data_IF_496490531638
#
_entry.id   IF_496490531638
#
_cell.length_a   1.000
_cell.length_b   1.000
_cell.length_c   1.000
_cell.angle_alpha   90.00
_cell.angle_beta   90.00
_cell.angle_gamma   90.00
#
_symmetry.space_group_name_H-M   'P 1'
#
loop_
_entity.id
_entity.type
_entity.pdbx_description
1 polymer ?
#
# COMPACT_ATOMS: atom_id res chain seq x y z
N UNK A 1 12.18 62.43 -7.13
CA UNK A 1 12.43 60.70 -7.56
C UNK A 1 13.12 60.24 -6.99
N UNK A 2 12.54 58.77 -5.72
CA UNK A 2 13.58 57.92 -4.89
C UNK A 2 13.85 56.89 -5.73
N UNK A 3 14.85 56.35 -6.43
CA UNK A 3 14.71 55.30 -6.84
C UNK A 3 15.26 54.21 -5.75
N UNK A 4 14.25 53.29 -5.85
CA UNK A 4 14.32 52.53 -5.30
C UNK A 4 16.01 51.44 -5.18
N UNK A 5 16.25 50.76 -4.04
CA UNK A 5 18.12 50.39 -3.90
C UNK A 5 17.59 48.73 -5.20
N UNK A 6 19.05 48.57 -5.91
CA UNK A 6 18.73 47.16 -6.87
C UNK A 6 18.71 46.41 -5.79
N UNK A 7 17.43 45.02 -5.85
CA UNK A 7 17.88 43.96 -5.41
C UNK A 7 18.99 43.18 -5.27
N UNK A 8 19.88 42.39 -4.21
CA UNK A 8 20.69 42.30 -4.19
C UNK A 8 21.22 40.74 -5.28
N UNK A 9 22.12 41.30 -5.68
CA UNK A 9 22.29 39.96 -6.46
C UNK A 9 22.92 38.58 -5.88
N UNK A 10 21.73 38.14 -6.16
CA UNK A 10 22.07 36.70 -5.88
C UNK A 10 22.45 35.83 -6.94
N UNK A 11 23.79 35.58 -6.46
CA UNK A 11 24.74 33.89 -6.51
C UNK A 11 23.83 33.32 -7.37
N UNK A 12 23.19 32.73 -8.64
CA UNK A 12 22.47 31.49 -8.56
C UNK A 12 23.25 29.69 -8.18
N UNK A 13 24.59 30.25 -8.04
CA UNK A 13 25.52 29.25 -7.61
C UNK A 13 25.87 28.97 -5.91
N UNK A 14 25.03 30.23 -4.91
CA UNK A 14 25.16 29.74 -3.84
C UNK A 14 24.04 29.24 -2.91
N UNK A 15 24.72 27.64 -2.38
CA UNK A 15 23.55 27.03 -1.66
C UNK A 15 23.28 27.80 -0.83
N UNK A 16 21.45 27.53 -0.37
CA UNK A 16 20.89 28.02 0.51
C UNK A 16 21.57 28.16 1.80
N UNK A 17 21.34 29.06 2.58
CA UNK A 17 21.33 29.04 4.14
C UNK A 17 21.25 27.87 4.77
N UNK A 18 21.61 26.75 5.49
CA UNK A 18 21.27 25.35 6.03
C UNK A 18 20.98 25.89 7.49
N UNK A 19 19.36 25.79 8.18
CA UNK A 19 19.10 25.94 9.42
C UNK A 19 19.96 24.61 10.54
N UNK A 20 20.23 25.28 12.12
CA UNK A 20 20.31 24.31 12.51
C UNK A 20 19.64 23.47 13.16
N UNK A 21 20.15 22.43 13.40
CA UNK A 21 19.49 21.20 14.28
C UNK A 21 18.84 21.78 15.91
N UNK A 22 17.79 21.53 15.86
CA UNK A 22 16.80 22.16 16.76
C UNK A 22 16.21 23.91 16.86
N UNK A 23 16.67 24.39 15.35
CA UNK A 23 15.90 26.00 15.35
C UNK A 23 14.60 25.99 14.99
N UNK A 24 14.04 26.50 15.67
CA UNK A 24 12.53 26.71 15.46
C UNK A 24 12.70 28.01 14.01
N UNK A 25 11.55 27.33 13.37
CA UNK A 25 11.74 28.31 12.16
C UNK A 25 9.96 28.49 11.60
N UNK A 26 9.17 29.91 11.50
CA UNK A 26 8.45 29.95 10.80
C UNK A 26 8.26 30.41 9.60
N UNK A 27 7.12 28.57 8.86
CA UNK A 27 7.47 28.57 7.38
C UNK A 27 6.13 28.07 6.57
N UNK A 28 5.35 28.62 5.17
CA UNK A 28 4.67 28.11 4.71
C UNK A 28 4.80 26.71 3.74
N UNK A 29 3.98 25.96 4.15
CA UNK A 29 3.78 24.87 3.25
C UNK A 29 3.44 24.85 1.86
N UNK A 30 4.20 24.90 0.69
CA UNK A 30 4.06 24.70 -0.86
C UNK A 30 3.17 24.04 -1.14
N UNK A 31 3.00 22.52 -0.89
CA UNK A 31 3.22 21.33 -1.08
C UNK A 31 2.87 20.35 -0.68
N UNK A 32 2.16 18.96 -0.85
CA UNK A 32 2.44 17.55 -0.15
C UNK A 32 3.80 17.26 -0.70
N UNK A 33 4.62 16.40 -0.39
CA UNK A 33 5.16 15.28 -1.60
C UNK A 33 4.68 13.68 -1.11
N UNK A 34 4.87 12.73 -1.81
CA UNK A 34 4.32 11.74 -2.16
C UNK A 34 4.77 11.16 -0.74
N UNK A 35 3.82 10.20 -0.03
CA UNK A 35 4.15 9.55 1.36
C UNK A 35 3.38 10.85 2.64
N UNK A 36 2.34 11.98 2.02
CA UNK A 36 2.28 13.25 3.16
C UNK A 36 2.55 14.29 3.84
N UNK A 37 4.06 14.35 3.77
CA UNK A 37 4.85 15.22 4.46
C UNK A 37 5.09 16.64 3.77
N UNK A 38 4.36 17.75 4.31
CA UNK A 38 3.99 19.28 4.07
C UNK A 38 5.80 19.19 3.30
N UNK A 39 6.11 20.16 2.26
CA UNK A 39 7.13 20.98 1.34
C UNK A 39 7.23 22.22 1.95
N UNK A 40 8.18 22.91 2.61
CA UNK A 40 8.20 23.98 2.82
C UNK A 40 9.51 24.61 2.26
N UNK A 41 9.67 25.89 2.58
CA UNK A 41 11.24 26.27 2.18
C UNK A 41 11.50 27.23 2.82
N UNK A 42 12.74 27.44 3.36
CA UNK A 42 13.37 28.90 4.11
C UNK A 42 14.86 28.96 3.55
N UNK A 43 14.91 30.46 2.99
CA UNK A 43 15.87 30.97 2.34
C UNK A 43 16.03 30.07 1.69
N UNK A 44 15.51 29.02 0.37
CA UNK A 44 15.68 28.29 -0.66
C UNK A 44 15.95 26.93 -0.41
N UNK A 45 16.35 26.49 1.13
CA UNK A 45 16.15 25.07 1.81
C UNK A 45 14.82 24.73 1.98
N UNK A 46 14.95 23.08 1.71
CA UNK A 46 13.55 22.51 1.38
C UNK A 46 13.49 21.54 2.66
N UNK A 47 12.21 22.25 3.60
CA UNK A 47 12.17 21.19 4.29
C UNK A 47 10.62 19.98 4.51
N UNK A 48 10.87 19.06 5.57
CA UNK A 48 9.81 18.22 4.90
C UNK A 48 9.10 18.18 6.33
N UNK A 49 7.85 18.47 6.53
CA UNK A 49 6.89 18.91 7.50
C UNK A 49 5.77 18.19 8.23
N UNK A 50 5.87 16.34 8.37
CA UNK A 50 4.64 15.56 8.42
C UNK A 50 3.28 16.78 9.30
N UNK A 51 2.34 16.03 8.93
CA UNK A 51 0.87 16.43 9.57
C UNK A 51 0.63 18.27 9.46
N UNK A 52 1.16 19.17 8.42
CA UNK A 52 1.15 19.70 7.71
C UNK A 52 0.09 20.05 6.30
N UNK A 53 -0.50 20.99 5.67
CA UNK A 53 -1.34 21.03 4.68
C UNK A 53 -0.79 22.33 3.82
N UNK A 54 -0.79 21.93 2.00
CA UNK A 54 -0.69 23.15 1.15
C UNK A 54 -1.58 24.31 1.78
N UNK A 55 -0.67 25.40 2.43
CA UNK A 55 -1.60 26.48 2.63
C UNK A 55 -1.19 26.86 3.88
N UNK A 56 -0.70 26.20 5.10
CA UNK A 56 -0.68 26.20 6.32
C UNK A 56 0.67 26.89 6.38
N UNK A 57 0.48 28.13 7.02
CA UNK A 57 1.74 28.69 7.95
C UNK A 57 1.91 28.08 8.99
N UNK A 58 3.03 27.38 9.57
CA UNK A 58 3.43 26.70 10.89
C UNK A 58 4.74 27.00 11.37
N UNK A 59 4.65 26.86 12.74
CA UNK A 59 5.99 26.95 13.58
C UNK A 59 6.43 25.39 13.53
N UNK A 60 7.84 25.28 13.12
CA UNK A 60 8.75 23.94 12.73
C UNK A 60 9.69 24.20 13.52
N UNK A 61 10.15 23.11 14.63
CA UNK A 61 12.10 22.58 14.71
C UNK A 61 12.61 21.64 14.00
N UNK A 62 13.29 22.15 13.61
CA UNK A 62 14.36 21.32 12.70
C UNK A 62 15.03 19.92 13.19
N UNK A 63 14.64 19.04 13.13
CA UNK A 63 15.03 17.95 13.51
C UNK A 63 15.94 17.42 12.84
N UNK A 64 16.08 16.99 11.69
CA UNK A 64 17.28 16.53 10.65
C UNK A 64 18.07 17.51 9.87
N UNK A 65 19.15 17.19 9.33
CA UNK A 65 19.71 18.56 8.71
C UNK A 65 20.76 17.43 7.09
N UNK A 66 20.15 17.44 6.08
CA UNK A 66 20.81 16.77 5.11
C UNK A 66 21.40 17.75 4.37
N UNK A 67 22.17 17.54 3.22
CA UNK A 67 23.06 18.23 2.23
C UNK A 67 21.77 19.26 1.28
N UNK A 68 20.75 18.85 0.87
CA UNK A 68 19.96 19.34 0.05
C UNK A 68 18.27 19.23 0.92
N UNK A 69 18.49 18.80 1.89
CA UNK A 69 16.98 19.29 2.41
C UNK A 69 17.24 18.98 3.90
N UNK A 70 16.19 19.22 4.34
CA UNK A 70 15.90 18.98 6.63
C UNK A 70 14.48 18.40 6.19
N UNK A 71 14.50 17.77 7.91
CA UNK A 71 13.25 17.12 8.53
C UNK A 71 12.84 18.18 9.14
N UNK A 72 11.48 18.29 9.74
CA UNK A 72 11.40 19.37 10.99
C UNK A 72 9.81 18.72 11.12
N UNK A 73 9.67 19.10 12.81
CA UNK A 73 8.77 18.38 13.55
C UNK A 73 7.80 19.86 13.55
N UNK A 74 6.09 19.32 13.20
CA UNK A 74 5.62 20.83 13.54
C UNK A 74 5.41 20.92 15.16
N UNK A 75 5.52 22.47 15.19
CA UNK A 75 5.07 22.85 16.67
C UNK A 75 3.95 23.46 16.76
N UNK A 76 3.13 24.16 15.93
CA UNK A 76 1.99 25.06 15.82
C UNK A 76 1.42 25.35 14.78
N UNK A 77 0.47 25.11 13.95
CA UNK A 77 -0.27 26.08 12.96
C UNK A 77 -1.07 27.27 13.36
N UNK A 78 -0.23 28.22 12.61
CA UNK A 78 -0.10 29.90 13.43
C UNK A 78 -0.89 30.09 12.15
N UNK A 79 -1.62 29.78 10.56
CA UNK A 79 -2.30 30.06 10.06
C UNK A 79 -2.96 28.86 9.55
N UNK A 80 -3.78 27.97 9.46
CA UNK A 80 -4.60 26.90 8.90
C UNK A 80 -4.82 27.36 7.62
N UNK A 81 -4.44 26.68 6.63
CA UNK A 81 -4.92 26.21 5.42
C UNK A 81 -6.44 26.30 5.42
N UNK A 82 -6.86 27.21 3.92
CA UNK A 82 -8.34 27.57 3.47
C UNK A 82 -9.20 26.46 3.29
N UNK A 83 -7.75 25.27 3.07
CA UNK A 83 -8.34 24.06 2.60
C UNK A 83 -8.38 22.89 3.77
N UNK A 84 -8.50 23.38 5.27
CA UNK A 84 -8.34 22.26 6.16
C UNK A 84 -9.71 22.29 6.26
N UNK A 85 -10.14 21.39 6.59
CA UNK A 85 -11.35 20.72 7.25
C UNK A 85 -11.11 20.03 8.52
N UNK A 86 -12.37 19.92 9.86
CA UNK A 86 -12.40 19.60 11.29
C UNK A 86 -11.85 17.84 11.01
N UNK A 87 -11.19 17.09 11.26
CA UNK A 87 -11.27 15.38 11.46
C UNK A 87 -12.01 15.21 12.29
N UNK A 88 -12.45 13.57 11.42
CA UNK A 88 -13.81 12.81 12.54
C UNK A 88 -13.40 12.40 13.35
N UNK A 89 -11.76 11.92 13.61
CA UNK A 89 -11.37 11.29 14.38
C UNK A 89 -9.91 11.71 14.55
N UNK A 90 -9.22 11.67 16.10
CA UNK A 90 -7.68 11.44 16.43
C UNK A 90 -7.39 9.85 15.75
N UNK A 91 -7.41 9.56 15.11
CA UNK A 91 -6.36 8.12 14.49
C UNK A 91 -5.41 8.55 13.27
N UNK A 92 -4.40 7.59 13.63
CA UNK A 92 -2.88 7.52 12.79
C UNK A 92 -3.12 7.53 11.66
N UNK A 93 -3.84 6.06 11.44
CA UNK A 93 -4.52 5.39 9.79
C UNK A 93 -4.62 6.65 8.83
N UNK A 94 -5.69 7.68 9.46
CA UNK A 94 -6.21 8.52 8.50
C UNK A 94 -5.57 10.23 7.96
N UNK A 95 -4.33 10.32 7.68
CA UNK A 95 -3.30 11.35 8.03
C UNK A 95 -4.13 12.79 6.71
N UNK A 96 -4.64 12.22 6.25
CA UNK A 96 -5.47 13.23 4.90
C UNK A 96 -7.13 13.37 5.42
N UNK A 97 -8.12 12.96 6.28
CA UNK A 97 -9.12 12.96 7.16
C UNK A 97 -8.95 14.88 7.02
N UNK A 98 -8.36 15.51 7.32
CA UNK A 98 -8.16 17.28 7.05
C UNK A 98 -8.22 17.91 6.11
N UNK A 99 -8.35 16.99 4.77
CA UNK A 99 -8.67 17.66 3.93
C UNK A 99 -9.95 17.14 3.13
N UNK A 100 -10.32 18.02 2.29
CA UNK A 100 -11.68 17.75 1.42
C UNK A 100 -11.24 16.68 0.37
N UNK A 101 -11.83 15.54 0.26
CA UNK A 101 -11.86 14.52 -0.49
C UNK A 101 -10.75 14.69 -2.11
N UNK A 102 -11.45 15.89 -2.80
CA UNK A 102 -11.47 16.67 -4.43
C UNK A 102 -9.67 16.89 -3.85
N UNK A 103 -10.05 17.45 -3.06
CA UNK A 103 -8.05 18.21 -3.15
C UNK A 103 -7.19 17.12 -2.39
N UNK A 104 -7.24 15.74 -2.15
CA UNK A 104 -6.86 15.09 -2.22
C UNK A 104 -6.31 14.23 -3.63
N UNK A 105 -7.41 14.06 -4.30
CA UNK A 105 -7.28 13.48 -5.63
C UNK A 105 -7.05 14.27 -6.48
N UNK A 106 -6.20 15.64 -6.79
CA UNK A 106 -5.96 16.93 -6.91
C UNK A 106 -4.59 16.36 -6.43
N UNK A 107 -4.13 16.40 -5.91
CA UNK A 107 -2.65 16.25 -4.66
C UNK A 107 -2.35 14.74 -5.30
N UNK A 108 -2.77 13.63 -4.85
CA UNK A 108 -2.38 12.41 -5.62
C UNK A 108 -2.13 11.67 -7.40
N UNK A 109 -3.46 12.98 -8.27
CA UNK A 109 -2.96 13.04 -9.74
C UNK A 109 -1.66 13.54 -9.84
N UNK A 110 -1.32 14.81 -9.55
CA UNK A 110 -0.13 16.02 -9.26
C UNK A 110 1.39 15.00 -8.73
N UNK A 111 0.77 14.18 -7.82
CA UNK A 111 2.41 13.27 -7.14
C UNK A 111 2.45 12.24 -8.28
N UNK A 112 1.53 11.57 -9.21
CA UNK A 112 2.11 10.42 -10.20
C UNK A 112 2.53 11.78 -11.44
N UNK A 113 1.50 12.61 -11.96
CA UNK A 113 2.73 13.47 -12.69
C UNK A 113 3.57 13.89 -12.52
N UNK A 114 4.37 14.41 -11.47
CA UNK A 114 5.40 14.89 -10.78
C UNK A 114 6.26 13.55 -10.63
N UNK A 115 6.36 13.09 -10.55
CA UNK A 115 7.11 11.83 -10.37
C UNK A 115 7.67 11.12 -11.55
N UNK A 116 6.69 10.92 -12.20
CA UNK A 116 7.02 10.49 -14.15
C UNK A 116 7.49 11.66 -14.60
N UNK A 117 7.64 13.03 -14.81
CA UNK A 117 8.32 13.91 -15.21
C UNK A 117 9.42 14.25 -14.42
N UNK A 118 9.49 14.35 -13.43
CA UNK A 118 10.85 14.87 -12.73
C UNK A 118 11.62 13.77 -12.53
N UNK A 119 11.34 12.96 -12.11
CA UNK A 119 12.26 11.77 -11.30
C UNK A 119 12.54 10.66 -12.54
N UNK A 120 11.30 10.50 -13.50
CA UNK A 120 11.58 9.63 -14.24
C UNK A 120 11.80 10.20 -15.99
N UNK A 121 11.93 11.55 -16.06
CA UNK A 121 12.24 12.77 -16.83
C UNK A 121 11.58 12.35 -18.37
N UNK A 122 10.40 11.49 -18.30
CA UNK A 122 8.80 11.19 -18.95
C UNK A 122 8.34 12.47 -19.92
N UNK A 123 8.02 12.53 -21.14
CA UNK A 123 7.55 13.57 -21.29
C UNK A 123 6.67 12.67 -22.74
N UNK A 124 5.51 13.53 -22.96
CA UNK A 124 4.34 12.73 -24.49
C UNK A 124 3.52 11.88 -23.55
N UNK A 125 3.65 11.59 -22.71
CA UNK A 125 2.37 10.54 -22.46
C UNK A 125 1.31 11.55 -21.82
N UNK A 126 0.15 10.54 -22.03
CA UNK A 126 -1.24 11.17 -21.43
C UNK A 126 -1.53 10.78 -19.96
N UNK A 127 -1.93 11.66 -18.93
CA UNK A 127 -2.11 11.27 -17.96
C UNK A 127 -3.52 11.16 -17.92
N UNK A 128 -4.29 9.88 -17.67
CA UNK A 128 -5.79 10.16 -17.65
C UNK A 128 -6.74 10.98 -16.33
N UNK A 129 -7.77 11.09 -16.00
CA UNK A 129 -8.45 11.34 -14.34
C UNK A 129 -8.39 10.50 -13.64
N UNK A 130 -8.19 10.76 -12.65
CA UNK A 130 -7.86 9.96 -11.37
C UNK A 130 -9.00 8.92 -11.44
N UNK A 131 -9.32 7.80 -10.87
CA UNK A 131 -9.97 6.82 -10.34
C UNK A 131 -10.63 7.26 -9.34
N UNK A 132 -11.98 7.85 -8.63
CA UNK A 132 -12.15 8.22 -7.27
C UNK A 132 -12.84 6.75 -6.64
N UNK A 133 -12.63 6.73 -5.68
CA UNK A 133 -13.03 6.08 -4.93
C UNK A 133 -14.57 6.09 -4.77
N UNK A 134 -15.10 4.84 -5.19
CA UNK A 134 -16.62 4.81 -4.47
C UNK A 134 -16.91 5.04 -2.94
N UNK A 135 -16.28 4.28 -1.76
CA UNK A 135 -16.72 4.81 -0.36
C UNK A 135 -15.12 5.67 -0.04
N UNK A 136 -15.56 6.34 0.94
CA UNK A 136 -14.07 7.24 1.27
C UNK A 136 -13.70 6.89 3.02
N UNK A 137 -14.80 5.93 3.60
CA UNK A 137 -14.94 5.29 4.66
C UNK A 137 -15.08 3.85 5.08
N UNK A 138 -15.00 3.20 5.58
CA UNK A 138 -15.32 1.81 5.92
C UNK A 138 -14.65 1.16 4.76
N UNK A 139 -14.04 1.06 4.01
CA UNK A 139 -13.37 0.51 2.74
C UNK A 139 -12.48 -0.69 2.83
N UNK A 140 -11.89 -0.54 3.81
CA UNK A 140 -10.79 -1.71 4.20
C UNK A 140 -11.60 -2.97 4.61
N UNK A 141 -11.05 -3.78 3.75
CA UNK A 141 -11.47 -5.30 3.70
C UNK A 141 -10.81 -6.17 4.87
N UNK A 142 -9.34 -5.38 5.11
CA UNK A 142 -8.23 -6.01 6.05
C UNK A 142 -7.74 -5.36 7.12
N UNK A 143 -7.49 -5.37 8.51
CA UNK A 143 -6.89 -4.85 9.41
C UNK A 143 -6.14 -5.36 10.02
N UNK A 144 -5.01 -5.12 10.62
CA UNK A 144 -4.06 -5.40 11.50
C UNK A 144 -3.67 -4.61 12.61
N UNK A 145 -4.42 -5.08 13.91
CA UNK A 145 -4.29 -4.13 14.97
C UNK A 145 -2.97 -5.00 15.58
N UNK A 146 -2.17 -4.12 16.71
CA UNK A 146 -1.15 -4.45 17.75
C UNK A 146 -2.00 -4.57 18.92
N UNK A 147 -1.51 -5.18 19.93
CA UNK A 147 -1.81 -5.29 21.43
C UNK A 147 -0.82 -4.44 22.20
N UNK A 148 -1.02 -3.94 22.97
CA UNK A 148 -0.36 -3.08 24.35
C UNK A 148 -1.20 -2.83 25.55
N UNK A 149 -0.52 -2.23 26.18
CA UNK A 149 -1.03 -2.06 27.95
C UNK A 149 -1.15 -0.34 27.72
N UNK A 150 -2.03 -0.12 28.12
CA UNK A 150 -2.10 1.54 28.06
C UNK A 150 -1.94 1.96 30.05
N UNK A 151 -1.95 3.24 29.92
CA UNK A 151 -1.13 4.37 31.04
C UNK A 151 -1.68 3.47 32.68
N UNK A 152 -2.85 2.41 32.43
CA UNK A 152 -3.50 1.88 33.65
C UNK A 152 -2.43 0.49 33.87
N UNK A 153 -2.54 0.12 32.81
CA UNK A 153 -1.59 -1.21 32.67
C UNK A 153 -2.64 -2.43 32.26
N UNK A 154 -4.03 -1.86 31.35
CA UNK A 154 -5.44 -2.26 30.90
C UNK A 154 -4.81 -2.82 29.27
N UNK A 155 -4.99 -4.08 28.93
CA UNK A 155 -5.28 -4.73 27.70
C UNK A 155 -5.38 -3.81 26.91
N UNK A 156 -4.89 -3.13 26.07
CA UNK A 156 -5.99 -2.45 24.35
C UNK A 156 -5.02 -3.07 23.08
N UNK A 157 -5.84 -2.63 22.27
CA UNK A 157 -5.63 -3.64 20.55
C UNK A 157 -6.30 -2.31 19.76
N UNK A 158 -5.07 -1.62 19.16
CA UNK A 158 -5.30 -0.43 18.24
C UNK A 158 -3.38 -0.46 17.10
N UNK A 159 -3.33 0.68 17.32
CA UNK A 159 -2.47 1.18 16.12
C UNK A 159 -0.74 1.71 16.95
N UNK A 160 -0.20 1.60 16.04
CA UNK A 160 1.17 2.47 16.43
C UNK A 160 1.00 3.83 16.25
N UNK A 161 1.12 4.61 17.60
CA UNK A 161 1.38 5.86 17.79
C UNK A 161 2.07 5.99 16.28
N UNK A 162 1.94 7.61 16.03
CA UNK A 162 2.98 8.24 14.92
C UNK A 162 4.03 8.65 15.20
N UNK A 163 5.34 8.15 14.60
CA UNK A 163 6.43 7.86 14.91
C UNK A 163 7.24 7.17 16.35
N UNK A 164 6.05 6.65 16.91
CA UNK A 164 6.38 5.34 17.69
C UNK A 164 6.23 3.95 17.06
N UNK A 165 6.99 3.01 17.10
CA UNK A 165 6.99 1.58 17.40
C UNK A 165 6.66 0.75 18.15
N UNK A 166 6.79 1.79 19.55
CA UNK A 166 6.29 0.77 20.85
C UNK A 166 5.05 1.09 21.41
N UNK A 167 4.47 2.72 20.90
CA UNK A 167 3.61 2.92 21.89
C UNK A 167 2.36 2.48 21.00
N UNK A 168 1.15 1.95 21.49
CA UNK A 168 0.03 1.44 20.81
C UNK A 168 -1.16 2.40 21.19
N UNK A 169 -2.17 2.88 20.13
CA UNK A 169 -3.06 3.55 20.29
C UNK A 169 -4.27 2.90 20.46
N UNK A 170 -5.42 3.10 21.29
CA UNK A 170 -6.08 1.90 21.34
C UNK A 170 -7.51 3.02 20.54
N UNK A 171 -8.12 2.23 19.93
CA UNK A 171 -9.27 2.38 18.86
C UNK A 171 -9.54 1.41 17.69
N UNK A 172 -10.67 1.87 16.78
CA UNK A 172 -11.07 1.52 15.82
C UNK A 172 -10.57 2.19 15.06
N UNK A 173 -10.51 1.25 13.87
CA UNK A 173 -10.20 2.26 12.34
C UNK A 173 -11.57 2.44 11.73
N UNK A 174 -12.14 3.54 11.41
CA UNK A 174 -12.30 4.72 10.54
C UNK A 174 -12.64 4.05 8.96
N UNK A 175 -11.43 3.47 9.14
CA UNK A 175 -11.28 2.66 7.20
C UNK A 175 -11.93 1.24 7.11
N UNK A 176 -12.29 0.34 8.39
CA UNK A 176 -12.67 -0.63 8.45
C UNK A 176 -14.33 -0.30 8.54
N UNK A 177 -14.94 -1.88 8.07
CA UNK A 177 -16.31 -1.87 8.53
C UNK A 177 -16.99 -1.99 10.28
N UNK A 178 -17.88 -1.39 10.17
CA UNK A 178 -18.80 -1.97 11.37
C UNK A 178 -18.18 -3.38 12.14
N UNK A 179 -18.13 -4.22 11.00
CA UNK A 179 -18.16 -5.77 11.82
C UNK A 179 -16.67 -6.05 11.78
N UNK A 180 -15.64 -5.85 11.31
CA UNK A 180 -14.42 -5.88 11.52
C UNK A 180 -14.22 -4.87 13.36
N UNK A 181 -15.06 -3.79 13.57
CA UNK A 181 -14.44 -3.02 14.78
C UNK A 181 -15.30 -4.06 16.08
N UNK A 182 -16.43 -5.05 15.70
CA UNK A 182 -17.10 -5.88 16.55
C UNK A 182 -16.10 -7.11 16.39
N UNK A 183 -15.60 -7.73 15.70
CA UNK A 183 -14.59 -8.74 15.96
C UNK A 183 -13.62 -8.31 17.02
N UNK A 184 -13.00 -7.37 16.61
CA UNK A 184 -11.63 -6.96 17.00
C UNK A 184 -12.22 -6.91 18.44
N UNK A 185 -13.83 -6.39 18.91
CA UNK A 185 -14.17 -6.21 20.44
C UNK A 185 -14.37 -7.53 21.24
N UNK A 186 -14.78 -8.76 20.32
CA UNK A 186 -14.66 -10.04 21.15
C UNK A 186 -13.56 -10.33 20.88
N UNK A 187 -12.65 -10.22 20.42
CA UNK A 187 -11.36 -10.58 20.55
C UNK A 187 -10.66 -10.08 21.93
N UNK A 188 -10.65 -8.63 22.07
CA UNK A 188 -9.96 -8.02 23.22
C UNK A 188 -10.83 -8.50 24.40
N UNK A 189 -12.49 -8.66 24.49
CA UNK A 189 -13.01 -8.99 25.30
C UNK A 189 -12.42 -10.78 25.80
N UNK A 190 -12.39 -11.47 24.97
CA UNK A 190 -11.97 -12.72 25.49
C UNK A 190 -10.33 -12.57 25.73
N UNK A 191 -9.36 -11.97 25.07
CA UNK A 191 -8.28 -11.68 25.72
C UNK A 191 -8.20 -11.25 27.33
N UNK A 192 -9.00 -10.62 27.47
CA UNK A 192 -9.02 -9.92 28.77
C UNK A 192 -9.43 -10.69 29.88
N UNK A 193 -10.67 -11.69 29.54
CA UNK A 193 -11.30 -12.30 30.13
C UNK A 193 -10.22 -13.76 30.04
N UNK A 194 -9.17 -14.01 29.92
CA UNK A 194 -8.50 -14.95 29.58
C UNK A 194 -6.97 -14.73 30.78
N UNK A 195 -7.17 -13.42 30.66
CA UNK A 195 -5.95 -12.87 31.28
C UNK A 195 -4.72 -12.65 30.61
N UNK A 196 -4.62 -12.73 29.53
CA UNK A 196 -3.58 -12.55 28.73
C UNK A 196 -3.05 -11.24 28.43
N UNK A 197 -1.94 -10.91 28.58
CA UNK A 197 -0.44 -9.93 28.55
C UNK A 197 -0.36 -9.69 26.74
N UNK A 198 -0.30 -8.62 26.69
CA UNK A 198 0.72 -7.82 25.50
C UNK A 198 1.69 -7.75 26.03
N UNK A 199 2.45 -8.49 24.24
CA UNK A 199 4.06 -8.88 24.19
C UNK A 199 4.71 -7.16 24.09
N UNK A 200 5.73 -7.32 25.21
CA UNK A 200 6.25 -5.97 25.18
C UNK A 200 7.81 -6.03 24.36
N UNK A 201 7.52 -5.02 23.30
CA UNK A 201 8.37 -5.42 22.16
C UNK A 201 9.88 -5.22 22.98
N UNK A 202 9.93 -4.42 23.65
CA UNK A 202 11.16 -3.69 24.09
C UNK A 202 12.00 -4.89 25.05
N UNK A 203 10.91 -5.30 26.15
CA UNK A 203 11.43 -6.40 26.85
C UNK A 203 11.43 -8.10 26.09
N UNK A 204 10.75 -7.95 25.14
CA UNK A 204 10.67 -9.37 24.31
C UNK A 204 9.77 -10.32 25.11
N UNK A 205 8.90 -10.08 25.86
CA UNK A 205 8.48 -10.57 26.76
C UNK A 205 6.91 -10.51 26.31
N UNK A 206 6.19 -11.30 26.92
CA UNK A 206 4.76 -11.57 26.56
C UNK A 206 4.19 -12.43 25.58
N UNK A 207 2.71 -12.54 25.34
CA UNK A 207 2.45 -13.51 25.05
C UNK A 207 1.39 -12.62 23.34
N UNK A 208 0.35 -11.66 23.42
CA UNK A 208 -0.59 -11.11 22.44
C UNK A 208 0.43 -10.00 21.51
N UNK A 209 0.53 -10.54 20.31
CA UNK A 209 1.22 -9.26 19.00
C UNK A 209 0.59 -8.71 18.58
N UNK A 210 -0.53 -9.23 17.43
CA UNK A 210 -0.85 -8.81 16.70
C UNK A 210 -2.78 -9.20 16.73
N UNK A 211 -3.80 -8.68 16.17
CA UNK A 211 -4.73 -9.16 15.72
C UNK A 211 -5.17 -8.73 13.90
N UNK A 212 -5.06 -9.64 13.28
CA UNK A 212 -5.64 -9.49 11.96
C UNK A 212 -6.67 -9.76 11.66
N UNK A 213 -7.47 -9.13 10.62
CA UNK A 213 -8.71 -9.02 10.73
C UNK A 213 -9.05 -8.84 9.02
N UNK A 214 -9.61 -9.99 8.54
CA UNK A 214 -10.12 -9.73 7.30
C UNK A 214 -11.76 -10.47 7.18
N UNK A 215 -12.48 -9.75 6.35
CA UNK A 215 -13.64 -9.63 5.93
C UNK A 215 -14.07 -9.42 4.52
N UNK A 216 -14.27 -10.25 3.68
CA UNK A 216 -14.94 -11.14 2.36
C UNK A 216 -16.19 -9.72 1.97
N UNK A 217 -16.21 -8.83 1.61
CA UNK A 217 -16.90 -7.78 1.29
C UNK A 217 -18.35 -8.35 0.60
N UNK A 218 -17.95 -8.85 -0.64
CA UNK A 218 -19.33 -9.50 -1.17
C UNK A 218 -20.09 -10.67 -0.80
N UNK A 219 -19.19 -11.47 -0.19
CA UNK A 219 -19.42 -12.88 0.24
C UNK A 219 -20.05 -12.74 1.89
N UNK A 220 -19.69 -11.85 2.46
CA UNK A 220 -19.86 -11.09 4.16
C UNK A 220 -19.21 -12.49 4.65
N UNK A 221 -18.17 -12.94 4.88
CA UNK A 221 -17.36 -13.94 5.26
C UNK A 221 -16.37 -13.53 5.93
N UNK A 222 -15.80 -13.83 7.28
CA UNK A 222 -14.78 -13.02 8.26
C UNK A 222 -13.75 -14.27 8.65
N UNK A 223 -12.37 -13.57 8.77
CA UNK A 223 -11.10 -14.35 9.04
C UNK A 223 -10.91 -13.64 10.14
N UNK A 224 -10.88 -14.35 10.93
CA UNK A 224 -9.95 -13.64 12.56
C UNK A 224 -8.52 -14.56 12.55
N UNK A 225 -7.51 -13.59 12.69
CA UNK A 225 -6.04 -14.54 12.97
C UNK A 225 -5.76 -13.75 14.66
N UNK A 226 -5.72 -14.45 15.19
CA UNK A 226 -4.82 -14.12 16.41
C UNK A 226 -3.17 -14.33 16.26
N UNK A 227 -2.09 -13.31 16.59
CA UNK A 227 -0.85 -13.77 16.34
C UNK A 227 -0.27 -13.78 17.68
N UNK A 228 0.46 -15.02 18.09
CA UNK A 228 1.22 -14.47 19.67
C UNK A 228 2.33 -14.76 19.46
N UNK A 229 3.46 -14.55 20.58
CA UNK A 229 4.69 -15.44 20.95
C UNK A 229 4.04 -16.99 21.00
N UNK A 230 5.14 -17.85 21.66
CA UNK A 230 4.82 -19.15 21.68
C UNK A 230 4.07 -19.35 22.93
N UNK A 231 2.99 -20.20 23.49
CA UNK A 231 2.30 -20.57 24.44
C UNK A 231 1.16 -21.44 24.50
N UNK A 232 0.07 -21.21 25.31
CA UNK A 232 -0.78 -21.95 25.70
C UNK A 232 -1.80 -20.89 25.21
N UNK A 233 -3.07 -21.86 24.84
CA UNK A 233 -3.96 -20.50 24.48
C UNK A 233 -5.52 -21.60 24.09
N UNK A 234 -6.57 -20.75 25.56
CA UNK A 234 -7.57 -22.06 25.48
C UNK A 234 -8.52 -21.70 24.19
N UNK A 235 -7.91 -22.55 22.49
CA UNK A 235 -8.96 -22.49 21.85
C UNK A 235 -10.52 -22.60 21.40
N UNK A 236 -11.00 -23.71 22.52
CA UNK A 236 -11.89 -23.61 22.78
C UNK A 236 -13.18 -22.80 23.09
N UNK A 237 -12.42 -21.86 24.66
CA UNK A 237 -12.77 -20.69 24.67
C UNK A 237 -12.89 -19.64 23.79
N UNK A 238 -11.53 -19.29 22.45
CA UNK A 238 -11.81 -18.85 21.63
C UNK A 238 -12.54 -19.21 20.83
N UNK A 239 -12.62 -20.02 20.34
CA UNK A 239 -13.97 -20.53 19.15
C UNK A 239 -15.19 -20.52 19.95
N UNK A 240 -15.84 -20.15 21.07
CA UNK A 240 -16.87 -20.23 21.20
C UNK A 240 -17.18 -18.49 21.41
N UNK A 241 -16.38 -17.62 21.82
CA UNK A 241 -16.45 -16.45 22.21
C UNK A 241 -16.53 -15.19 20.65
N UNK A 242 -15.70 -15.85 19.50
CA UNK A 242 -15.46 -14.99 18.30
C UNK A 242 -15.98 -15.93 17.12
N UNK A 243 -16.83 -15.15 16.66
CA UNK A 243 -17.57 -15.64 15.89
C UNK A 243 -16.65 -14.77 13.95
N UNK A 244 -16.54 -16.09 13.50
CA UNK A 244 -15.83 -16.08 12.27
C UNK A 244 -16.00 -17.23 11.79
N UNK A 245 -15.86 -17.22 10.14
CA UNK A 245 -15.80 -18.19 8.95
C UNK A 245 -14.52 -19.12 8.80
N UNK A 246 -13.17 -18.20 9.60
CA UNK A 246 -12.12 -18.64 9.70
C UNK A 246 -11.19 -18.14 11.17
N UNK A 247 -11.24 -18.62 11.87
CA UNK A 247 -10.81 -18.25 12.70
C UNK A 247 -9.30 -19.59 13.15
N UNK A 248 -8.49 -18.49 12.69
CA UNK A 248 -6.84 -18.73 13.28
C UNK A 248 -5.65 -18.37 14.36
N UNK A 249 -5.19 -19.15 15.11
CA UNK A 249 -4.24 -18.83 15.42
C UNK A 249 -3.16 -19.23 15.31
N UNK A 250 -2.11 -18.47 15.32
CA UNK A 250 -0.57 -18.04 14.70
C UNK A 250 0.76 -17.94 15.70
N UNK A 251 1.19 -18.62 16.27
CA UNK A 251 2.46 -18.42 17.09
C UNK A 251 3.78 -17.91 15.97
N UNK A 252 4.38 -16.79 16.84
CA UNK A 252 5.39 -16.28 15.94
C UNK A 252 6.83 -16.42 17.06
N UNK A 253 7.94 -16.99 16.62
CA UNK A 253 8.81 -17.23 17.08
C UNK A 253 10.09 -16.11 16.79
N UNK A 254 9.77 -15.17 15.98
CA UNK A 254 10.90 -14.10 15.59
C UNK A 254 10.37 -12.72 16.44
N UNK A 255 11.46 -12.06 16.89
CA UNK A 255 11.64 -11.15 17.56
C UNK A 255 11.25 -9.96 17.21
N UNK A 256 10.73 -9.91 15.54
CA UNK A 256 10.68 -8.65 14.67
C UNK A 256 8.97 -8.34 14.74
N UNK A 257 8.75 -7.61 14.66
CA UNK A 257 7.17 -6.69 14.15
C UNK A 257 6.52 -7.32 12.93
N UNK A 258 6.31 -8.58 12.90
CA UNK A 258 5.69 -9.14 11.34
C UNK A 258 4.31 -10.02 11.82
N UNK A 259 3.80 -9.69 11.25
CA UNK A 259 2.12 -10.99 11.53
C UNK A 259 2.37 -12.05 10.54
N UNK A 260 3.35 -12.44 9.55
CA UNK A 260 3.80 -13.28 8.51
C UNK A 260 4.67 -14.27 8.90
N UNK A 261 4.68 -15.64 8.47
CA UNK A 261 5.48 -17.08 9.23
C UNK A 261 4.62 -17.69 10.39
N UNK A 262 5.38 -18.25 11.12
CA UNK A 262 5.21 -19.17 12.32
C UNK A 262 4.56 -20.39 12.10
N UNK A 263 3.90 -20.77 13.16
CA UNK A 263 3.13 -22.12 12.90
C UNK A 263 1.61 -21.48 12.96
N UNK A 264 0.90 -21.51 12.43
CA UNK A 264 -0.62 -21.68 12.34
C UNK A 264 -1.75 -22.70 12.37
N UNK A 265 -2.89 -23.10 13.08
CA UNK A 265 -3.51 -23.99 13.53
C UNK A 265 -4.79 -23.31 13.35
N UNK A 266 -5.88 -23.67 12.42
CA UNK A 266 -7.34 -23.65 12.26
C UNK A 266 -7.89 -23.98 13.34
N UNK A 267 -8.54 -23.23 14.31
CA UNK A 267 -9.18 -23.12 15.31
C UNK A 267 -11.06 -23.70 15.41
N UNK A 268 -11.64 -22.58 14.45
CA UNK A 268 -13.12 -23.07 13.60
C UNK A 268 -12.81 -22.28 12.41
N UNK A 269 -13.91 -23.17 12.00
CA UNK A 269 -14.45 -23.04 10.33
C UNK A 269 -13.46 -23.40 9.21
N UNK A 270 -13.39 -22.57 8.42
CA UNK A 270 -12.42 -23.28 7.14
C UNK A 270 -11.22 -22.32 7.04
N UNK A 271 -10.54 -23.02 6.54
CA UNK A 271 -8.69 -22.31 6.15
C UNK A 271 -8.54 -21.49 5.50
N UNK A 272 -9.69 -20.66 4.80
CA UNK A 272 -9.80 -19.59 3.98
C UNK A 272 -10.88 -19.05 4.31
N UNK A 273 -11.35 -17.74 3.45
CA UNK A 273 -12.84 -17.07 3.45
C UNK A 273 -12.53 -17.06 1.70
N UNK A 274 -13.70 -16.72 1.28
CA UNK A 274 -14.15 -16.35 -0.44
C UNK A 274 -14.53 -15.05 -0.44
N UNK A 275 -13.97 -14.30 -1.55
CA UNK A 275 -14.10 -13.07 -1.64
C UNK A 275 -14.73 -13.04 -3.34
N UNK A 276 -15.39 -12.51 -3.61
CA UNK A 276 -15.77 -11.93 -5.04
C UNK A 276 -15.24 -10.78 -5.96
N UNK A 277 -14.33 -11.04 -6.94
CA UNK A 277 -14.08 -9.90 -7.11
C UNK A 277 -13.87 -9.85 -9.12
N UNK A 278 -14.99 -9.21 -9.60
CA UNK A 278 -14.97 -9.35 -11.15
C UNK A 278 -15.71 -10.01 -11.72
N UNK A 279 -16.77 -10.69 -10.86
CA UNK A 279 -17.45 -12.40 -11.25
C UNK A 279 -16.73 -13.29 -11.40
N UNK A 280 -15.42 -13.37 -10.17
CA UNK A 280 -14.53 -14.49 -10.00
C UNK A 280 -14.45 -14.51 -8.53
N UNK A 281 -15.06 -16.08 -8.13
CA UNK A 281 -14.72 -16.26 -6.92
C UNK A 281 -12.45 -16.39 -6.20
N UNK A 282 -12.58 -15.80 -5.17
CA UNK A 282 -11.20 -16.13 -4.64
C UNK A 282 -11.47 -16.70 -3.06
N UNK A 283 -10.69 -17.87 -3.15
CA UNK A 283 -10.34 -18.24 -1.80
C UNK A 283 -9.09 -17.50 -1.45
N UNK A 284 -9.42 -17.16 -0.05
CA UNK A 284 -7.80 -16.07 0.43
C UNK A 284 -7.38 -16.98 1.63
N UNK A 285 -6.11 -17.40 1.88
CA UNK A 285 -5.62 -17.83 2.88
C UNK A 285 -5.19 -16.95 3.46
N UNK A 286 -5.11 -17.37 4.90
CA UNK A 286 -4.83 -16.56 6.13
C UNK A 286 -3.83 -15.01 6.18
N UNK A 287 -2.58 -15.84 5.49
CA UNK A 287 -1.54 -14.91 5.04
C UNK A 287 -1.34 -14.24 3.56
N UNK A 288 -2.10 -14.58 2.59
CA UNK A 288 -2.54 -14.64 1.17
C UNK A 288 -2.69 -12.78 1.04
N UNK A 289 -1.88 -12.56 0.00
CA UNK A 289 -2.11 -10.97 -0.11
C UNK A 289 -3.10 -10.76 -0.79
N UNK A 290 -4.38 -10.10 -0.57
CA UNK A 290 -5.46 -9.49 -1.89
C UNK A 290 -5.43 -8.09 -1.18
N UNK A 291 -6.28 -7.11 -2.00
CA UNK A 291 -6.38 -5.93 -2.24
C UNK A 291 -7.32 -5.74 -1.25
N UNK A 292 -6.73 -4.16 -0.24
CA UNK A 292 -7.35 -4.08 0.69
C UNK A 292 -8.93 -3.25 0.65
N UNK A 293 -8.88 -2.62 -0.73
CA UNK A 293 -10.09 -2.48 -0.98
C UNK A 293 -11.00 -2.91 -1.90
N UNK A 294 -11.89 -3.99 -2.03
CA UNK A 294 -12.35 -4.76 -2.91
C UNK A 294 -12.80 -3.78 -3.85
N UNK A 295 -13.93 -2.91 -3.87
CA UNK A 295 -14.51 -2.14 -5.02
C UNK A 295 -13.35 -1.34 -5.63
N UNK A 296 -12.19 -1.12 -5.24
CA UNK A 296 -11.66 -0.06 -6.06
C UNK A 296 -10.14 -1.22 -6.45
N UNK A 297 -9.91 -2.18 -6.04
CA UNK A 297 -9.62 -3.22 -6.59
C UNK A 297 -10.48 -3.81 -7.90
N UNK A 298 -11.72 -3.85 -8.19
CA UNK A 298 -12.15 -3.94 -9.33
C UNK A 298 -11.79 -3.10 -10.58
N UNK A 299 -12.09 -1.65 -9.89
CA UNK A 299 -11.73 -0.25 -10.59
C UNK A 299 -10.07 -0.42 -11.22
N UNK A 300 -9.41 -0.84 -10.36
CA UNK A 300 -7.89 -0.89 -10.56
C UNK A 300 -7.57 -1.78 -11.78
N UNK A 301 -8.07 -2.99 -12.11
CA UNK A 301 -8.44 -4.50 -12.46
C UNK A 301 -9.27 -3.92 -14.22
N UNK A 302 -9.79 -3.22 -14.01
CA UNK A 302 -10.70 -2.93 -15.18
C UNK A 302 -9.60 -2.18 -16.33
N UNK A 303 -9.26 -0.87 -14.99
CA UNK A 303 -7.81 -0.12 -16.12
C UNK A 303 -6.95 -1.20 -16.63
N UNK A 304 -6.40 -2.10 -15.61
CA UNK A 304 -5.33 -3.07 -16.28
C UNK A 304 -5.66 -3.90 -17.71
N UNK A 305 -7.15 -4.13 -17.53
CA UNK A 305 -7.44 -4.87 -18.33
C UNK A 305 -7.92 -3.88 -20.15
N UNK A 306 -8.34 -2.68 -19.82
CA UNK A 306 -7.91 -1.80 -20.70
C UNK A 306 -6.77 -1.43 -21.16
N UNK A 307 -6.00 -1.06 -20.57
CA UNK A 307 -4.68 -1.36 -21.13
C UNK A 307 -3.92 -2.38 -21.54
N UNK A 308 -4.14 -3.60 -21.03
CA UNK A 308 -3.51 -4.84 -22.06
C UNK A 308 -4.31 -5.01 -23.19
N UNK A 309 -5.68 -4.27 -23.06
CA UNK A 309 -6.11 -4.29 -24.70
C UNK A 309 -6.13 -5.79 -25.37
N UNK A 310 -6.79 -6.81 -24.66
CA UNK A 310 -6.74 -8.11 -25.54
C UNK A 310 -7.76 -8.36 -25.92
N UNK A 311 -7.50 -9.39 -27.79
CA UNK A 311 -8.13 -9.48 -28.19
C UNK A 311 -8.47 -10.98 -28.14
N UNK A 312 -8.06 -11.76 -27.07
CA UNK A 312 -8.58 -13.11 -26.79
C UNK A 312 -6.97 -14.59 -27.72
N UNK A 313 -6.23 -14.00 -28.30
CA UNK A 313 -5.08 -14.85 -28.59
C UNK A 313 -3.60 -14.40 -27.96
N UNK A 314 -3.93 -13.52 -26.99
CA UNK A 314 -2.37 -13.23 -26.85
C UNK A 314 -2.04 -13.63 -25.47
N UNK A 315 -0.66 -13.94 -25.57
CA UNK A 315 -0.01 -14.89 -24.37
C UNK A 315 0.20 -13.34 -23.54
N UNK A 316 -0.30 -13.33 -22.28
CA UNK A 316 0.08 -12.51 -21.06
C UNK A 316 0.59 -13.24 -19.90
N UNK A 317 1.94 -12.43 -19.76
CA UNK A 317 2.59 -12.75 -18.35
C UNK A 317 2.08 -11.57 -17.18
N UNK A 318 1.68 -12.60 -15.97
CA UNK A 318 1.40 -11.81 -14.66
C UNK A 318 2.69 -11.98 -13.47
N UNK A 319 3.40 -10.96 -13.59
CA UNK A 319 4.31 -10.81 -12.77
C UNK A 319 4.21 -10.58 -11.00
N UNK A 320 4.22 -11.34 -9.89
CA UNK A 320 4.21 -11.07 -8.75
C UNK A 320 2.54 -11.57 -8.78
N UNK A 321 2.32 -12.37 -9.27
CA UNK A 321 0.63 -12.33 -9.26
C UNK A 321 0.09 -13.00 -8.31
N UNK A 322 0.37 -13.24 -6.86
CA UNK A 322 0.09 -13.24 -5.84
C UNK A 322 -0.77 -14.85 -6.14
N UNK A 323 -1.86 -14.33 -5.30
CA UNK A 323 -2.97 -15.26 -5.61
C UNK A 323 -3.33 -15.28 -7.10
N UNK A 324 -3.13 -14.76 -7.79
CA UNK A 324 -4.03 -14.87 -9.51
C UNK A 324 -4.74 -13.48 -9.89
N UNK A 325 -5.06 -12.98 -8.89
CA UNK A 325 -6.11 -11.89 -8.96
C UNK A 325 -6.54 -11.35 -10.54
N UNK A 326 -5.18 -10.55 -10.94
CA UNK A 326 -4.64 -9.90 -11.67
C UNK A 326 -4.67 -10.63 -13.21
N UNK A 327 -4.01 -11.99 -13.12
CA UNK A 327 -4.05 -13.05 -14.31
C UNK A 327 -5.39 -13.50 -14.32
N UNK A 328 -5.83 -14.03 -13.28
CA UNK A 328 -7.01 -14.90 -13.67
C UNK A 328 -8.63 -13.70 -14.01
N UNK A 329 -8.27 -12.31 -13.67
CA UNK A 329 -9.36 -11.35 -14.20
C UNK A 329 -9.27 -11.30 -15.74
N UNK A 330 -7.77 -11.02 -16.08
CA UNK A 330 -7.63 -11.37 -17.62
C UNK A 330 -7.47 -12.85 -18.74
N UNK A 331 -7.60 -13.66 -18.02
CA UNK A 331 -7.79 -15.08 -18.58
C UNK A 331 -9.15 -15.11 -19.16
N UNK A 332 -10.26 -14.52 -19.60
CA UNK A 332 -10.95 -14.71 -20.07
C UNK A 332 -11.35 -14.13 -21.41
N UNK A 333 -10.19 -12.84 -21.44
CA UNK A 333 -9.73 -12.41 -22.64
C UNK A 333 -8.56 -12.57 -23.16
N UNK A 334 -7.59 -13.42 -22.98
CA UNK A 334 -6.28 -13.38 -23.46
C UNK A 334 -6.46 -15.07 -23.95
N UNK A 335 -5.69 -15.40 -24.96
CA UNK A 335 -5.41 -16.88 -25.13
C UNK A 335 -4.43 -17.76 -24.38
N UNK A 336 -3.72 -17.22 -23.28
CA UNK A 336 -3.18 -17.64 -22.58
C UNK A 336 -2.62 -16.99 -21.49
N UNK A 337 -2.66 -17.05 -19.97
CA UNK A 337 -1.71 -16.22 -19.04
C UNK A 337 -1.15 -17.32 -18.28
N UNK A 338 -0.13 -16.85 -17.61
CA UNK A 338 1.17 -17.03 -16.96
C UNK A 338 1.47 -16.10 -16.04
N UNK A 339 1.39 -17.05 -14.56
CA UNK A 339 1.66 -16.27 -13.61
C UNK A 339 2.82 -16.63 -12.87
N UNK A 340 3.89 -15.82 -12.42
CA UNK A 340 4.94 -16.09 -11.26
C UNK A 340 4.85 -15.33 -10.39
N UNK A 341 5.36 -16.15 -8.95
CA UNK A 341 5.36 -15.33 -7.64
C UNK A 341 6.43 -16.29 -7.04
N UNK A 342 7.37 -15.50 -6.02
CA UNK A 342 8.38 -16.43 -5.36
C UNK A 342 7.51 -16.79 -4.12
N UNK A 343 6.19 -16.48 -3.49
CA UNK A 343 5.72 -17.03 -2.48
C UNK A 343 4.60 -18.55 -2.88
N UNK A 344 5.25 -19.81 -2.89
CA UNK A 344 4.84 -20.75 -3.20
C UNK A 344 3.50 -21.32 -2.59
N UNK A 345 2.89 -20.77 -1.14
CA UNK A 345 1.39 -20.91 -0.92
C UNK A 345 0.98 -20.16 -1.65
N UNK A 346 1.17 -18.97 -2.40
CA UNK A 346 0.37 -18.21 -2.94
C UNK A 346 0.26 -18.52 -4.14
N UNK A 347 1.11 -19.26 -5.07
CA UNK A 347 1.08 -20.12 -6.75
C UNK A 347 -0.30 -21.53 -5.85
N UNK A 348 -0.23 -22.18 -4.45
CA UNK A 348 -1.16 -23.04 -4.82
C UNK A 348 -2.54 -22.49 -4.64
N UNK A 349 -2.90 -21.43 -4.16
CA UNK A 349 -4.05 -20.48 -4.05
C UNK A 349 -4.17 -19.53 -5.61
N UNK A 350 -3.47 -19.51 -5.90
CA UNK A 350 -3.72 -19.41 -7.67
C UNK A 350 -4.36 -20.21 -8.38
N UNK A 351 -3.75 -21.68 -8.47
CA UNK A 351 -4.07 -22.74 -8.84
C UNK A 351 -5.38 -22.56 -8.45
N UNK A 352 -5.75 -23.14 -6.98
CA UNK A 352 -7.36 -23.73 -6.46
C UNK A 352 -7.95 -22.28 -7.21
N UNK A 353 -7.85 -21.05 -7.09
CA UNK A 353 -8.61 -19.90 -7.58
C UNK A 353 -9.17 -20.44 -8.91
N UNK A 354 -8.17 -20.60 -10.19
CA UNK A 354 -7.95 -20.87 -11.43
C UNK A 354 -9.30 -22.18 -11.35
N UNK A 355 -9.28 -23.15 -11.00
CA UNK A 355 -9.84 -24.57 -10.57
C UNK A 355 -11.53 -24.04 -10.27
N UNK A 356 -11.49 -23.28 -9.25
CA UNK A 356 -12.72 -22.97 -8.62
C UNK A 356 -13.54 -21.90 -10.11
N UNK A 357 -12.81 -21.58 -10.60
CA UNK A 357 -13.82 -20.51 -11.64
C UNK A 357 -13.43 -21.09 -12.95
N UNK A 358 -13.18 -22.25 -13.34
CA UNK A 358 -13.01 -23.21 -14.24
C UNK A 358 -12.41 -22.44 -15.59
N UNK A 359 -10.96 -22.07 -15.23
CA UNK A 359 -10.10 -20.77 -16.18
C UNK A 359 -9.34 -22.07 -16.28
N UNK A 360 -9.17 -22.62 -17.83
CA UNK A 360 -8.51 -23.29 -18.22
C UNK A 360 -6.85 -23.08 -18.88
N UNK A 361 -6.91 -21.81 -19.04
CA UNK A 361 -6.01 -20.97 -20.01
C UNK A 361 -5.15 -20.62 -19.26
N UNK A 362 -5.15 -20.69 -18.09
CA UNK A 362 -3.88 -19.82 -17.10
C UNK A 362 -3.00 -20.76 -16.16
N UNK A 363 -2.07 -20.38 -16.41
CA UNK A 363 -0.86 -21.39 -15.59
C UNK A 363 0.05 -20.89 -14.39
N UNK A 364 0.66 -21.14 -13.33
CA UNK A 364 1.14 -21.01 -12.12
C UNK A 364 2.47 -21.19 -11.73
N UNK A 365 3.39 -20.52 -11.74
CA UNK A 365 4.53 -21.10 -11.09
C UNK A 365 5.31 -20.48 -9.79
N UNK A 366 5.90 -21.12 -9.11
CA UNK A 366 6.78 -20.68 -7.69
C UNK A 366 8.04 -20.48 -8.84
N UNK A 367 8.51 -18.88 -8.32
CA UNK A 367 9.46 -18.81 -8.84
C UNK A 367 10.58 -17.29 -8.77
N UNK A 368 11.29 -16.94 -8.54
CA UNK A 368 12.19 -15.57 -8.29
C UNK A 368 12.10 -14.61 -9.81
N UNK A 369 10.75 -13.76 -10.59
CA UNK A 369 11.07 -13.55 -11.68
C UNK A 369 12.89 -13.01 -11.95
N UNK A 370 13.41 -12.51 -11.34
CA UNK A 370 14.81 -12.44 -12.04
C UNK A 370 15.85 -13.21 -11.97
N UNK A 371 15.00 -14.82 -11.68
CA UNK A 371 15.76 -15.87 -12.31
C UNK A 371 14.71 -16.73 -13.30
N UNK A 372 13.61 -16.65 -12.94
CA UNK A 372 12.41 -17.92 -13.75
C UNK A 372 11.71 -17.13 -14.63
N UNK A 373 12.24 -15.45 -15.35
CA UNK A 373 11.43 -15.16 -16.10
C UNK A 373 11.87 -15.85 -17.20
N UNK A 374 13.45 -16.24 -17.57
CA UNK A 374 13.83 -16.61 -18.52
C UNK A 374 13.67 -17.87 -19.20
N UNK A 375 13.21 -18.67 -17.82
CA UNK A 375 13.31 -19.89 -18.13
C UNK A 375 11.86 -20.14 -18.53
N UNK A 376 10.84 -19.45 -18.21
CA UNK A 376 9.67 -19.00 -18.42
C UNK A 376 9.49 -18.65 -20.17
N UNK A 377 10.37 -17.64 -20.54
CA UNK A 377 9.78 -17.39 -21.91
C UNK A 377 10.90 -18.35 -22.80
N UNK A 378 11.79 -19.52 -21.96
CA UNK A 378 11.97 -20.56 -23.15
C UNK A 378 11.04 -21.85 -23.13
N UNK A 379 10.39 -22.07 -22.33
CA UNK A 379 9.14 -22.82 -22.20
C UNK A 379 7.90 -22.27 -22.81
N UNK A 380 7.36 -21.19 -22.59
CA UNK A 380 6.40 -20.54 -22.59
C UNK A 380 6.27 -19.95 -24.00
N UNK A 381 7.34 -19.30 -24.42
CA UNK A 381 7.53 -18.04 -25.44
C UNK A 381 7.15 -17.04 -24.95
N UNK A 382 8.10 -15.96 -25.77
CA UNK A 382 7.75 -14.57 -25.59
C UNK A 382 6.03 -14.20 -24.80
N UNK A 383 6.00 -12.96 -24.32
CA UNK A 383 4.93 -12.89 -23.92
C UNK A 383 4.32 -11.54 -24.84
N UNK A 384 3.42 -11.37 -25.61
CA UNK A 384 2.86 -10.43 -26.02
C UNK A 384 2.28 -9.05 -24.77
N UNK A 385 1.77 -9.72 -23.60
CA UNK A 385 1.50 -8.75 -23.28
C UNK A 385 2.13 -9.38 -21.67
N UNK A 386 3.11 -8.14 -20.73
CA UNK A 386 3.39 -8.32 -19.40
C UNK A 386 2.68 -7.33 -18.53
N UNK A 387 2.02 -8.26 -17.42
CA UNK A 387 1.19 -7.39 -16.35
C UNK A 387 2.49 -7.36 -15.21
N UNK A 388 2.77 -6.36 -14.74
CA UNK A 388 3.82 -6.34 -13.03
C UNK A 388 2.97 -5.37 -12.18
N UNK A 389 2.93 -6.38 -11.09
CA UNK A 389 2.20 -5.25 -9.99
C UNK A 389 3.18 -5.71 -8.81
N UNK A 390 4.63 -5.28 -8.27
CA UNK A 390 5.72 -5.42 -8.01
C UNK A 390 5.37 -4.71 -6.50
N UNK A 391 6.21 -4.56 -5.24
CA UNK A 391 6.21 -4.23 -3.98
C UNK A 391 6.67 -2.72 -4.27
N UNK A 392 6.27 -2.27 -3.17
CA UNK A 392 6.76 -0.67 -2.88
C UNK A 392 8.20 -0.62 -3.10
N UNK A 393 8.58 -0.80 -3.55
CA UNK A 393 10.31 -0.92 -3.79
C UNK A 393 10.38 -0.56 -5.08
N UNK A 394 8.79 -1.12 -5.99
CA UNK A 394 9.67 -1.41 -7.31
C UNK A 394 10.06 -2.52 -7.83
N UNK A 395 10.57 -2.34 -9.34
CA UNK A 395 11.40 -3.07 -9.67
C UNK A 395 12.68 -3.00 -9.47
N UNK A 396 13.78 -4.08 -9.26
CA UNK A 396 15.25 -4.07 -9.70
C UNK A 396 15.83 -4.01 -10.67
N UNK A 397 16.81 -3.87 -10.77
CA UNK A 397 17.47 -3.59 -12.20
C UNK A 397 17.22 -5.32 -13.21
N UNK A 398 17.94 -5.47 -12.80
CA UNK A 398 17.81 -6.75 -12.99
C UNK A 398 16.52 -7.39 -13.50
N UNK A 399 15.11 -7.44 -12.63
CA UNK A 399 13.54 -7.62 -13.11
C UNK A 399 13.50 -6.66 -14.49
N UNK A 400 14.08 -5.50 -14.76
CA UNK A 400 13.60 -4.39 -16.06
C UNK A 400 14.62 -5.14 -16.65
N UNK A 401 15.64 -5.53 -16.54
CA UNK A 401 16.50 -6.17 -17.47
C UNK A 401 15.67 -7.35 -18.23
N UNK A 402 15.58 -7.96 -17.28
CA UNK A 402 14.62 -9.66 -17.37
C UNK A 402 13.19 -9.53 -18.41
N UNK A 403 12.63 -8.24 -18.09
CA UNK A 403 11.97 -8.23 -19.15
C UNK A 403 12.04 -7.10 -20.61
N UNK A 404 12.89 -6.58 -20.82
CA UNK A 404 13.23 -6.35 -21.72
C UNK A 404 13.90 -7.68 -22.70
N UNK A 405 14.62 -8.35 -22.07
CA UNK A 405 14.78 -9.71 -22.87
C UNK A 405 13.74 -10.74 -22.84
N UNK A 406 12.72 -10.16 -22.41
CA UNK A 406 11.46 -11.16 -22.62
C UNK A 406 10.91 -10.21 -24.03
N UNK A 407 11.05 -9.00 -23.83
CA UNK A 407 10.57 -8.24 -25.32
C UNK A 407 9.03 -8.07 -25.46
N UNK A 408 8.07 -8.36 -24.46
CA UNK A 408 6.85 -8.21 -24.70
C UNK A 408 6.47 -6.59 -25.73
N UNK A 409 5.13 -6.67 -26.28
CA UNK A 409 5.03 -5.66 -27.10
C UNK A 409 4.52 -4.55 -26.16
N UNK A 410 3.48 -4.91 -25.17
CA UNK A 410 2.99 -3.99 -24.40
C UNK A 410 3.29 -4.66 -22.74
N UNK A 411 3.74 -3.58 -21.81
CA UNK A 411 3.94 -4.01 -20.55
C UNK A 411 2.75 -3.17 -19.71
N UNK A 412 1.75 -3.23 -18.64
CA UNK A 412 0.55 -2.46 -18.07
C UNK A 412 1.71 -2.84 -16.52
N UNK A 413 1.88 -1.46 -16.39
CA UNK A 413 2.80 -1.68 -15.08
C UNK A 413 1.90 -0.88 -13.48
N UNK A 414 0.89 -2.02 -12.81
CA UNK A 414 0.80 -0.81 -11.54
C UNK A 414 1.21 -0.84 -10.74
N UNK A 415 1.06 0.50 -10.11
CA UNK A 415 2.18 0.82 -9.10
C UNK A 415 1.52 1.33 -7.76
N UNK A 416 1.91 1.09 -6.80
CA UNK A 416 1.63 1.78 -5.39
C UNK A 416 2.61 3.19 -5.00
N UNK A 417 3.62 3.01 -5.62
CA UNK A 417 4.63 4.18 -5.72
C UNK A 417 5.38 4.51 -6.90
N UNK A 418 4.76 5.59 -7.66
CA UNK A 418 5.04 6.71 -8.34
C UNK A 418 6.36 6.78 -8.59
N UNK A 419 7.04 7.18 -7.21
CA UNK A 419 8.23 7.53 -7.58
C UNK A 419 9.42 6.89 -7.54
N UNK A 420 9.01 4.69 -7.68
CA UNK A 420 9.63 3.83 -7.66
C UNK A 420 9.23 3.15 -9.09
N UNK A 421 8.10 3.85 -9.85
CA UNK A 421 7.67 3.21 -11.01
C UNK A 421 8.62 4.01 -12.09
N UNK A 422 8.70 5.85 -11.62
CA UNK A 422 9.65 6.53 -12.54
C UNK A 422 11.01 6.08 -12.96
N UNK A 423 11.26 5.69 -12.08
CA UNK A 423 12.67 5.39 -13.17
C UNK A 423 12.86 4.05 -13.19
N UNK A 424 12.22 3.18 -13.32
CA UNK A 424 11.74 1.45 -14.05
C UNK A 424 11.10 1.97 -15.22
N UNK A 425 10.28 2.93 -15.61
CA UNK A 425 9.64 3.51 -16.79
C UNK A 425 10.72 4.15 -17.72
N UNK A 426 11.78 4.92 -16.97
CA UNK A 426 12.74 5.46 -17.59
C UNK A 426 13.79 4.96 -17.97
N UNK A 427 14.11 3.37 -17.25
CA UNK A 427 14.91 2.14 -17.91
C UNK A 427 14.52 1.65 -18.85
N UNK A 428 12.97 1.39 -19.17
CA UNK A 428 12.21 0.66 -20.20
C UNK A 428 12.35 1.56 -21.25
N UNK A 429 12.06 2.88 -21.18
CA UNK A 429 11.98 3.97 -21.95
C UNK A 429 13.35 4.03 -23.28
N UNK A 430 14.61 3.81 -22.40
CA UNK A 430 15.90 3.73 -22.90
C UNK A 430 15.99 2.50 -24.03
N UNK A 431 15.23 1.55 -23.75
CA UNK A 431 15.08 -0.07 -24.13
C UNK A 431 14.10 0.03 -25.28
N UNK A 432 13.52 1.16 -24.88
CA UNK A 432 12.96 1.82 -26.75
C UNK A 432 11.03 1.36 -26.44
N UNK A 433 11.03 1.12 -25.18
CA UNK A 433 9.59 1.45 -24.72
C UNK A 433 9.22 3.01 -24.76
N UNK A 434 7.72 3.39 -25.33
CA UNK A 434 6.94 4.26 -25.11
C UNK A 434 6.16 4.46 -24.02
N UNK A 435 6.01 5.42 -22.57
CA UNK A 435 5.07 5.54 -21.93
C UNK A 435 4.11 6.27 -22.62
N UNK A 436 3.06 5.22 -22.88
CA UNK A 436 1.84 6.40 -23.44
C UNK A 436 0.50 6.70 -22.44
N UNK A 437 0.50 6.24 -21.82
CA UNK A 437 -0.67 6.40 -20.96
C UNK A 437 -0.23 6.04 -19.52
N UNK A 438 -0.78 6.85 -18.58
CA UNK A 438 -1.30 6.37 -17.24
C UNK A 438 -2.62 7.05 -16.50
N UNK A 439 -2.99 6.10 -15.68
CA UNK A 439 -4.39 6.55 -14.75
C UNK A 439 -4.16 5.86 -13.57
N UNK A 440 -3.68 7.19 -12.70
CA UNK A 440 -4.08 7.16 -11.23
C UNK A 440 -5.48 6.56 -10.53
N UNK A 441 -5.48 5.53 -9.57
CA UNK A 441 -6.31 5.41 -9.14
C UNK A 441 -6.87 5.64 -7.52
N UNK A 442 -7.58 5.76 -6.67
CA UNK A 442 -7.50 6.41 -5.08
C UNK A 442 -7.93 5.45 -4.48
N UNK A 443 -7.26 3.42 -4.39
CA UNK A 443 -7.47 2.61 -3.70
C UNK A 443 -7.67 3.37 -2.19
N UNK A 444 -7.11 4.45 -1.66
CA UNK A 444 -7.09 4.52 -0.19
C UNK A 444 -7.13 5.44 0.14
N UNK A 445 -8.22 6.12 0.33
CA UNK A 445 -9.08 7.69 0.69
C UNK A 445 -8.33 7.73 1.81
N UNK A 446 -8.79 8.92 2.23
CA UNK A 446 -8.27 9.71 3.76
C UNK A 446 -6.31 9.63 3.80
N UNK A 447 -5.83 9.05 2.89
CA UNK A 447 -4.63 8.71 3.37
C UNK A 447 -3.49 8.67 2.20
N UNK A 448 -2.65 9.35 2.21
CA UNK A 448 -1.53 9.81 1.48
C UNK A 448 -1.05 8.86 0.47
N UNK A 449 -1.80 7.48 0.48
CA UNK A 449 -1.26 6.42 -0.67
C UNK A 449 -2.06 6.58 -2.05
N UNK A 450 -1.23 6.41 -3.26
CA UNK A 450 -2.05 6.55 -4.37
C UNK A 450 -1.79 4.91 -5.18
N UNK A 451 -2.42 4.34 -5.68
CA UNK A 451 -2.08 3.57 -6.93
C UNK A 451 -2.11 4.44 -8.48
N UNK A 452 -1.08 3.85 -9.37
CA UNK A 452 -1.30 4.04 -10.49
C UNK A 452 -1.19 2.82 -11.19
N UNK A 453 -1.76 2.70 -12.70
CA UNK A 453 -1.93 1.94 -13.80
C UNK A 453 -0.98 2.95 -14.93
N UNK A 454 0.03 2.23 -15.38
CA UNK A 454 0.47 2.62 -16.82
C UNK A 454 1.08 1.76 -17.47
N UNK A 455 0.94 2.66 -19.12
CA UNK A 455 0.74 1.58 -20.20
C UNK A 455 2.03 2.28 -21.07
N UNK A 456 2.96 1.25 -21.19
CA UNK A 456 4.10 1.15 -21.91
C UNK A 456 4.11 0.27 -23.21
N UNK A 457 4.12 1.05 -24.48
CA UNK A 457 4.46 0.27 -25.95
C UNK A 457 5.47 -0.07 -26.35
N UNK A 458 5.79 -1.00 -27.14
CA UNK A 458 6.86 -0.90 -27.66
C UNK A 458 7.05 -0.56 -29.06
N UNK A 459 8.07 1.01 -29.01
CA UNK A 459 8.12 1.94 -30.08
C UNK A 459 8.88 1.05 -31.67
#
# INVERSE_FOLDING_TARGET
>A
MDQAPPAPDVDPSARPPRPERGQELEVTVDRLAYGGNGVARHDGYVLFVPGTLPGDRVRVQVTKRKRAYGEARLLEVTEPSPDRIAPRADHPGVAWQVLPYEKQLEIKAEQVADALKRIGHLEGFVQEPIVAAEQQWGYRNKLEYSFGTDSQGELICGFHAAGSWEDIVDGVSLLGSDRLAVAREQVLAFCRLQGLDAYDRRAQTGFLRNLVLREARRTGELQVRLVTSRGELDTVAYAQQVEATSLVWTQLDQVGETTMGGYSELVAGRGTITEELGGLEFAISPEAFFQTNTEMAERLYAVVAEYAGLQGWERVYDLFCGIGTIGLTLARRAGEVWGLEIVEPAIGDAIANAQANQIENARFFAGDVRLALRELVETAGRPDVLVVDPPRAGLSQKVVRRIIEAGPKRIVYVSCNPTTLAPNAAQLAEAGYVLKRVRPVDMFPQTPHIECVALLERG
#
